data_IF_102870361759
#
_entry.id   IF_102870361759
#
_cell.length_a   1.000
_cell.length_b   1.000
_cell.length_c   1.000
_cell.angle_alpha   90.00
_cell.angle_beta   90.00
_cell.angle_gamma   90.00
#
_symmetry.space_group_name_H-M   'P 1'
#
loop_
_entity.id
_entity.type
_entity.pdbx_description
1 polymer ?
#
# COMPACT_ATOMS: atom_id res chain seq x y z
N UNK A 1 -10.94 -1.01 16.92
CA UNK A 1 -10.53 -2.48 16.50
C UNK A 1 -9.69 -3.43 17.56
N UNK A 2 -9.37 -3.94 17.53
CA UNK A 2 -8.28 -5.08 18.59
C UNK A 2 -7.75 -6.24 17.55
N UNK A 3 -6.43 -6.52 18.00
CA UNK A 3 -5.33 -7.71 17.21
C UNK A 3 -5.16 -8.09 18.13
N UNK A 4 -5.19 -9.68 18.19
CA UNK A 4 -4.50 -10.81 19.51
C UNK A 4 -4.08 -11.47 18.53
N UNK A 5 -2.61 -12.11 18.76
CA UNK A 5 -2.43 -13.93 18.07
C UNK A 5 -2.28 -15.00 19.44
N UNK A 6 -2.79 -16.04 19.26
CA UNK A 6 -2.38 -17.06 19.60
C UNK A 6 -0.97 -17.40 19.76
N UNK A 7 -0.35 -17.41 21.17
CA UNK A 7 1.24 -17.84 20.99
C UNK A 7 1.19 -18.98 21.68
N UNK A 8 2.21 -19.90 21.77
CA UNK A 8 2.62 -20.87 22.92
C UNK A 8 2.72 -20.67 24.21
N UNK A 9 2.70 -19.06 24.28
CA UNK A 9 2.86 -18.48 26.00
C UNK A 9 1.66 -17.83 26.29
N UNK A 10 0.58 -17.65 25.69
CA UNK A 10 -0.58 -17.48 25.56
C UNK A 10 -0.93 -16.16 24.18
N UNK A 11 -2.42 -15.36 24.65
CA UNK A 11 -2.63 -14.44 23.45
C UNK A 11 -1.68 -13.33 23.55
N UNK A 12 -0.72 -12.89 22.97
CA UNK A 12 -0.33 -11.41 22.39
C UNK A 12 -1.02 -10.60 21.60
N UNK A 13 -1.87 -9.35 22.57
CA UNK A 13 -2.28 -8.59 21.78
C UNK A 13 -0.84 -7.63 21.21
N UNK A 14 -1.62 -7.33 19.96
CA UNK A 14 -0.60 -6.26 18.93
C UNK A 14 -1.31 -5.05 19.02
N UNK A 15 -2.60 -5.03 19.07
CA UNK A 15 -3.39 -3.85 18.21
C UNK A 15 -4.54 -3.58 19.66
N UNK A 16 -4.53 -2.39 20.26
CA UNK A 16 -5.77 -2.24 20.74
C UNK A 16 -6.37 -0.84 21.12
N UNK A 17 -7.61 -1.23 21.07
CA UNK A 17 -8.17 0.29 21.01
C UNK A 17 -8.28 0.90 19.12
N UNK A 18 -7.59 0.34 18.47
CA UNK A 18 -7.86 1.33 17.41
C UNK A 18 -9.19 1.42 16.85
N UNK A 19 -8.79 2.69 16.50
CA UNK A 19 -9.80 3.65 16.24
C UNK A 19 -10.23 5.12 14.96
N UNK A 20 -10.22 5.07 13.88
CA UNK A 20 -10.13 6.59 13.10
C UNK A 20 -10.66 5.94 11.87
N UNK A 21 -11.11 7.26 10.94
CA UNK A 21 -11.49 7.49 10.12
C UNK A 21 -11.33 8.11 9.31
N UNK A 22 -10.93 8.20 7.74
CA UNK A 22 -9.94 8.62 6.58
C UNK A 22 -11.34 9.09 5.49
N UNK A 23 -10.80 9.91 4.83
CA UNK A 23 -11.81 10.42 3.11
C UNK A 23 -11.04 10.14 2.51
N UNK A 24 -11.29 10.24 1.05
CA UNK A 24 -10.94 10.44 -0.46
C UNK A 24 -9.85 11.15 -0.05
N UNK A 25 -8.87 11.24 -0.50
CA UNK A 25 -8.14 12.43 -0.88
C UNK A 25 -7.40 13.10 0.47
N UNK A 26 -7.36 11.81 1.21
CA UNK A 26 -6.73 12.31 2.76
C UNK A 26 -5.67 11.10 2.78
N UNK A 27 -4.55 11.76 3.08
CA UNK A 27 -2.52 10.97 3.37
C UNK A 27 -2.59 11.39 4.75
N UNK A 28 -2.29 10.03 4.93
CA UNK A 28 -1.57 10.01 6.65
C UNK A 28 -0.54 9.21 6.65
N UNK A 29 0.11 9.35 7.66
CA UNK A 29 1.47 8.78 7.99
C UNK A 29 1.36 8.55 9.40
N UNK A 30 1.96 7.08 10.12
CA UNK A 30 1.63 6.26 11.17
C UNK A 30 3.09 5.94 11.35
N UNK A 31 3.69 6.37 12.22
CA UNK A 31 5.00 6.61 12.88
C UNK A 31 4.96 5.29 14.41
N UNK A 32 6.07 4.93 14.34
CA UNK A 32 6.38 4.64 15.75
C UNK A 32 7.64 3.17 15.67
N UNK A 33 7.94 2.83 16.53
CA UNK A 33 9.28 1.96 16.87
C UNK A 33 8.94 0.32 15.88
N UNK A 34 9.95 -0.18 15.55
CA UNK A 34 10.10 -1.52 15.20
C UNK A 34 8.95 -2.30 16.53
N UNK A 35 8.12 -3.36 15.90
CA UNK A 35 7.01 -4.24 16.45
C UNK A 35 5.66 -3.19 17.28
N UNK A 36 5.67 -2.17 17.14
CA UNK A 36 4.59 -1.34 17.16
C UNK A 36 3.36 -1.83 16.92
N UNK A 37 3.17 -2.74 15.96
CA UNK A 37 1.86 -3.13 15.48
C UNK A 37 1.38 -2.56 13.84
N UNK A 38 2.65 -1.73 13.05
CA UNK A 38 2.26 -0.96 11.90
C UNK A 38 1.93 -1.48 10.94
N UNK A 39 2.73 -2.73 10.64
CA UNK A 39 2.33 -3.93 9.62
C UNK A 39 1.14 -4.07 9.56
N UNK A 40 0.94 -4.93 11.23
CA UNK A 40 -0.76 -5.71 11.41
C UNK A 40 -1.62 -4.89 11.46
N UNK A 41 -1.42 -3.35 11.52
CA UNK A 41 -2.52 -2.58 11.35
C UNK A 41 -2.87 -2.53 9.30
N UNK A 42 -1.82 -2.30 8.84
CA UNK A 42 -2.01 -1.92 7.38
C UNK A 42 -2.74 -3.62 6.50
N UNK A 43 -2.07 -4.35 7.24
CA UNK A 43 -2.63 -5.74 6.95
C UNK A 43 -3.99 -6.25 7.15
N UNK A 44 -4.86 -5.27 8.01
CA UNK A 44 -6.26 -5.28 8.70
C UNK A 44 -7.00 -4.47 7.32
N UNK A 45 -6.15 -3.30 7.62
CA UNK A 45 -7.00 -2.21 6.44
C UNK A 45 -6.45 -2.39 5.41
N UNK A 46 -5.45 -3.12 4.51
CA UNK A 46 -5.44 -3.83 3.31
C UNK A 46 -6.49 -5.58 3.15
N UNK A 47 -7.10 -5.64 4.11
CA UNK A 47 -8.31 -6.95 4.36
C UNK A 47 -7.04 -8.33 3.80
N UNK A 48 -6.05 -8.53 4.30
CA UNK A 48 -4.96 -9.43 4.40
C UNK A 48 -5.08 -10.20 5.55
N UNK A 49 -5.77 -9.51 6.79
CA UNK A 49 -6.07 -10.22 8.16
C UNK A 49 -7.31 -9.94 8.72
N UNK A 50 -7.93 -10.50 9.56
CA UNK A 50 -8.89 -9.88 10.18
C UNK A 50 -8.72 -9.82 11.43
N UNK A 51 -9.34 -8.51 11.75
CA UNK A 51 -9.19 -8.15 13.29
C UNK A 51 -9.36 -9.32 14.14
N UNK A 52 -9.18 -9.29 15.12
CA UNK A 52 -10.13 -9.95 16.55
C UNK A 52 -11.25 -9.67 17.00
N UNK A 53 -11.11 -8.36 17.45
CA UNK A 53 -12.82 -7.98 17.42
C UNK A 53 -13.39 -6.51 16.53
N UNK A 54 -14.27 -6.29 16.56
CA UNK A 54 -14.63 -4.65 16.14
C UNK A 54 -14.45 -5.01 14.03
N UNK A 55 -14.38 -3.94 13.52
CA UNK A 55 -14.76 -3.82 12.09
C UNK A 55 -13.66 -3.13 11.15
N UNK A 56 -13.79 -2.93 10.22
CA UNK A 56 -12.87 -2.33 9.26
C UNK A 56 -14.18 -1.69 7.77
N UNK A 57 -14.12 -0.44 7.75
CA UNK A 57 -15.11 -0.86 6.48
C UNK A 57 -14.25 0.16 5.34
N UNK A 58 -14.56 -0.33 4.39
CA UNK A 58 -13.97 0.79 2.92
C UNK A 58 -14.97 0.99 2.12
N UNK A 59 -15.24 2.30 1.57
CA UNK A 59 -16.43 2.61 1.05
C UNK A 59 -17.51 1.77 0.97
N UNK A 60 -18.17 2.13 2.67
CA UNK A 60 -19.05 1.37 3.38
C UNK A 60 -19.30 0.06 3.37
N UNK A 61 -18.30 -1.05 2.88
CA UNK A 61 -17.85 -2.39 2.63
C UNK A 61 -17.47 -3.27 3.68
N UNK A 62 -17.71 -4.07 4.30
CA UNK A 62 -17.04 -4.85 5.55
C UNK A 62 -16.03 -5.91 4.68
N UNK A 63 -14.78 -5.73 4.31
CA UNK A 63 -14.18 -6.75 3.40
C UNK A 63 -14.27 -8.15 4.12
N UNK A 64 -14.29 -8.40 5.66
CA UNK A 64 -14.42 -9.91 6.21
C UNK A 64 -15.67 -10.29 6.27
N UNK A 65 -16.55 -9.46 5.88
CA UNK A 65 -17.80 -10.14 5.53
C UNK A 65 -18.17 -11.07 4.39
N UNK A 66 -17.19 -10.76 3.52
CA UNK A 66 -16.96 -11.60 2.33
C UNK A 66 -16.78 -12.84 2.35
N UNK A 67 -16.80 -13.80 1.38
CA UNK A 67 -16.17 -14.76 0.76
C UNK A 67 -14.99 -15.11 0.68
N UNK A 68 -14.00 -16.34 0.26
CA UNK A 68 -12.63 -15.59 -0.89
C UNK A 68 -12.47 -15.09 -1.09
N UNK A 69 -13.20 -15.50 -2.51
CA UNK A 69 -13.15 -15.27 -3.81
C UNK A 69 -13.75 -13.61 -3.74
N UNK A 70 -15.16 -13.20 -3.18
CA UNK A 70 -15.24 -11.68 -3.20
C UNK A 70 -13.92 -10.85 -2.59
N UNK A 71 -13.63 -11.12 -1.38
CA UNK A 71 -13.21 -11.01 -0.89
C UNK A 71 -11.72 -10.43 -1.66
N UNK A 72 -11.15 -11.41 -2.74
CA UNK A 72 -9.78 -11.28 -3.22
C UNK A 72 -10.08 -10.70 -4.50
N UNK A 73 -11.51 -10.17 -4.87
CA UNK A 73 -11.80 -9.44 -5.99
C UNK A 73 -11.89 -7.36 -5.26
N UNK A 74 -12.21 -7.61 -3.98
CA UNK A 74 -12.23 -6.18 -3.31
C UNK A 74 -10.93 -6.02 -3.16
N UNK A 75 -10.09 -6.88 -2.81
CA UNK A 75 -8.64 -6.48 -2.41
C UNK A 75 -7.98 -6.08 -3.67
N UNK A 76 -8.12 -7.06 -5.24
CA UNK A 76 -7.77 -6.15 -6.04
C UNK A 76 -8.13 -5.27 -6.81
N UNK A 77 -9.50 -4.96 -6.55
CA UNK A 77 -9.64 -3.27 -6.86
C UNK A 77 -10.10 -2.19 -6.78
N UNK A 78 -9.85 -2.50 -4.99
CA UNK A 78 -10.53 -0.87 -3.82
C UNK A 78 -8.95 -0.99 -3.28
N UNK A 79 -7.70 -1.94 -3.28
CA UNK A 79 -6.41 -1.90 -2.32
C UNK A 79 -5.67 -1.58 -2.96
N UNK A 80 -4.56 -0.76 -3.06
CA UNK A 80 -2.81 -0.92 -3.75
C UNK A 80 -2.33 -1.13 -2.54
N UNK A 81 -1.14 -1.93 -2.92
CA UNK A 81 0.36 -2.15 -1.58
C UNK A 81 1.39 -1.82 -2.52
N UNK A 82 2.11 -0.99 -1.74
CA UNK A 82 3.43 -0.92 -1.71
C UNK A 82 4.45 -1.14 -0.51
N UNK A 83 5.41 -2.22 -0.44
CA UNK A 83 6.36 -2.80 0.09
C UNK A 83 7.21 -2.33 -0.24
N UNK A 84 8.30 -2.65 1.39
CA UNK A 84 9.72 -2.34 1.55
C UNK A 84 10.63 -2.96 0.56
N UNK A 85 10.27 -4.35 0.22
CA UNK A 85 11.28 -5.22 -0.52
C UNK A 85 10.40 -4.99 -2.02
N UNK A 86 9.43 -4.49 -2.37
CA UNK A 86 8.97 -3.66 -3.94
C UNK A 86 7.97 -5.05 -4.47
N UNK A 87 8.43 -6.25 -3.76
CA UNK A 87 7.47 -7.93 -4.46
C UNK A 87 7.71 -7.98 -5.48
N UNK A 88 8.70 -7.36 -6.90
CA UNK A 88 8.18 -7.44 -7.92
C UNK A 88 8.62 -8.93 -8.33
N UNK A 89 8.06 -9.74 -9.23
CA UNK A 89 8.68 -10.90 -9.95
C UNK A 89 9.40 -10.45 -11.14
N UNK A 90 10.57 -11.21 -10.71
CA UNK A 90 11.88 -11.46 -10.99
C UNK A 90 12.23 -11.77 -12.29
N UNK A 91 11.24 -12.23 -12.62
CA UNK A 91 11.38 -13.03 -14.21
C UNK A 91 9.74 -12.44 -15.55
N UNK A 92 9.91 -11.18 -14.81
CA UNK A 92 8.39 -10.36 -15.64
C UNK A 92 8.98 -8.92 -15.78
N UNK A 93 8.94 -8.31 -17.02
CA UNK A 93 9.24 -7.21 -17.19
C UNK A 93 8.75 -5.78 -16.48
N UNK A 94 9.25 -4.71 -16.61
CA UNK A 94 8.24 -3.55 -15.44
C UNK A 94 6.99 -3.38 -16.34
N UNK A 95 6.84 -3.62 -17.15
CA UNK A 95 5.42 -3.81 -18.45
C UNK A 95 4.72 -4.81 -16.97
N UNK A 96 5.04 -5.80 -17.87
CA UNK A 96 4.54 -7.03 -17.05
C UNK A 96 4.21 -7.15 -15.64
N UNK A 97 5.34 -6.64 -14.59
CA UNK A 97 5.24 -6.60 -13.33
C UNK A 97 3.68 -5.36 -13.19
N UNK A 98 3.38 -4.07 -13.48
CA UNK A 98 2.34 -3.16 -13.39
C UNK A 98 1.62 -4.49 -14.06
N UNK A 99 1.16 -4.93 -14.97
CA UNK A 99 0.38 -5.40 -15.26
C UNK A 99 -0.74 -6.82 -14.56
N UNK A 100 0.41 -7.54 -13.41
CA UNK A 100 -0.02 -8.68 -12.85
C UNK A 100 -1.74 -8.08 -11.95
N UNK A 101 -2.02 -7.12 -11.41
CA UNK A 101 -3.19 -7.21 -11.06
C UNK A 101 -4.19 -6.79 -11.56
N UNK A 102 -3.78 -6.96 -13.50
CA UNK A 102 -4.94 -6.96 -14.40
C UNK A 102 -5.53 -8.32 -14.94
N UNK A 103 -4.94 -9.23 -14.32
CA UNK A 103 -4.64 -10.35 -15.05
C UNK A 103 -5.91 -11.64 -14.12
N UNK A 104 -6.92 -10.40 -13.24
CA UNK A 104 -8.04 -10.74 -12.26
C UNK A 104 -9.13 -9.73 -13.67
N UNK A 105 -9.30 -10.64 -13.99
CA UNK A 105 -10.61 -10.07 -14.94
C UNK A 105 -11.77 -9.36 -14.34
N UNK A 106 -12.20 -8.42 -14.77
CA UNK A 106 -13.42 -7.80 -14.79
C UNK A 106 -14.49 -8.01 -15.92
N UNK A 107 -15.40 -8.09 -15.34
CA UNK A 107 -16.70 -8.40 -16.43
C UNK A 107 -16.55 -7.48 -17.79
N UNK A 108 -15.87 -6.41 -17.68
CA UNK A 108 -16.00 -4.99 -18.62
C UNK A 108 -14.76 -4.74 -18.81
N UNK A 109 -13.70 -5.05 -18.73
CA UNK A 109 -12.14 -5.33 -18.61
C UNK A 109 -11.92 -5.28 -20.16
N UNK A 110 -11.51 -4.15 -21.29
CA UNK A 110 -11.13 -4.68 -22.35
C UNK A 110 -9.13 -4.55 -22.24
N UNK A 111 -8.74 -5.56 -22.58
CA UNK A 111 -6.98 -5.45 -22.10
C UNK A 111 -6.35 -4.55 -22.89
N UNK A 112 -6.55 -3.64 -24.22
CA UNK A 112 -6.15 -2.41 -24.30
C UNK A 112 -6.29 -1.71 -23.74
N UNK A 113 -6.99 -1.14 -22.87
CA UNK A 113 -7.56 0.14 -22.02
C UNK A 113 -5.98 -0.31 -20.83
N UNK A 114 -6.06 -1.55 -20.30
CA UNK A 114 -5.21 -1.96 -19.19
C UNK A 114 -3.59 -1.37 -19.59
N UNK A 115 -3.48 -1.90 -20.96
CA UNK A 115 -2.18 -1.79 -21.27
C UNK A 115 -1.92 -0.11 -21.18
N UNK A 116 -2.65 0.39 -21.87
CA UNK A 116 -2.54 1.93 -22.11
C UNK A 116 -2.27 2.64 -21.02
N UNK A 117 -2.94 2.32 -20.00
CA UNK A 117 -3.03 2.79 -18.58
C UNK A 117 -1.55 2.45 -17.90
N UNK A 118 -1.27 0.98 -18.24
CA UNK A 118 0.08 0.59 -17.70
C UNK A 118 1.50 1.68 -18.21
N UNK A 119 1.30 1.82 -19.31
CA UNK A 119 2.37 2.77 -20.34
C UNK A 119 2.15 4.17 -19.55
N UNK A 120 1.38 4.68 -19.41
CA UNK A 120 0.94 6.25 -18.41
C UNK A 120 1.40 5.97 -17.55
N UNK A 121 1.15 4.90 -16.52
CA UNK A 121 1.73 4.85 -14.95
C UNK A 121 3.03 4.64 -14.97
N UNK A 122 3.66 3.82 -15.92
CA UNK A 122 5.31 4.03 -15.71
C UNK A 122 5.28 5.09 -16.43
N UNK A 123 5.00 5.86 -17.58
CA UNK A 123 5.90 7.47 -17.71
C UNK A 123 6.03 7.96 -16.86
N UNK A 124 4.37 8.31 -15.86
CA UNK A 124 4.37 8.86 -14.37
C UNK A 124 5.32 9.15 -13.34
N UNK A 125 5.54 7.26 -13.19
CA UNK A 125 7.11 7.46 -12.91
C UNK A 125 8.40 7.59 -12.99
N UNK A 126 7.99 7.80 -14.41
CA UNK A 126 9.64 8.01 -14.55
C UNK A 126 10.21 7.34 -15.08
N UNK A 127 9.82 6.12 -16.25
CA UNK A 127 10.41 4.48 -16.13
C UNK A 127 10.02 4.11 -17.65
N UNK A 128 9.21 5.08 -18.45
CA UNK A 128 9.09 5.08 -20.19
C UNK A 128 9.90 4.55 -20.38
N UNK A 129 11.36 4.72 -20.60
CA UNK A 129 12.82 4.44 -21.20
C UNK A 129 13.17 2.60 -20.52
N UNK A 130 12.39 2.68 -19.58
CA UNK A 130 12.87 1.43 -18.45
C UNK A 130 12.10 0.09 -18.86
N UNK A 131 11.12 0.14 -19.56
CA UNK A 131 9.43 -0.71 -19.84
C UNK A 131 9.83 -2.01 -20.00
N UNK A 132 10.57 -2.80 -20.54
CA UNK A 132 10.99 -3.56 -21.27
C UNK A 132 12.05 -4.40 -19.85
N UNK A 133 12.91 -3.40 -19.09
CA UNK A 133 14.12 -3.76 -18.25
C UNK A 133 13.25 -5.39 -17.39
N UNK A 134 14.09 -5.96 -17.05
CA UNK A 134 13.73 -6.54 -15.46
C UNK A 134 14.35 -5.99 -14.50
N UNK A 135 13.31 -6.44 -12.84
CA UNK A 135 13.61 -5.88 -11.71
C UNK A 135 15.48 -5.89 -11.47
N UNK A 136 16.14 -7.06 -12.01
CA UNK A 136 17.27 -6.99 -11.92
C UNK A 136 18.28 -5.94 -12.52
N UNK A 137 17.99 -5.13 -13.50
CA UNK A 137 18.45 -4.72 -14.38
C UNK A 137 17.95 -2.84 -13.92
N UNK A 138 17.53 -3.13 -12.91
CA UNK A 138 16.42 -1.58 -12.22
C UNK A 138 17.68 -0.98 -10.66
N UNK A 139 17.78 -0.15 -10.40
CA UNK A 139 18.11 0.39 -8.87
C UNK A 139 16.68 0.43 -8.22
N UNK A 140 17.37 0.21 -6.74
CA UNK A 140 16.54 -0.07 -5.61
C UNK A 140 15.02 1.20 -5.65
N UNK A 141 15.34 2.09 -5.73
CA UNK A 141 14.74 3.38 -6.56
C UNK A 141 13.82 3.16 -7.39
N UNK A 142 13.93 2.61 -8.76
CA UNK A 142 13.09 2.62 -10.02
C UNK A 142 12.55 1.16 -9.86
N UNK A 143 13.13 0.19 -8.55
CA UNK A 143 12.17 -0.87 -8.01
C UNK A 143 10.47 -0.45 -7.51
N UNK A 144 11.08 0.56 -6.77
CA UNK A 144 10.07 1.03 -6.21
C UNK A 144 9.36 1.86 -6.54
N UNK A 145 9.26 2.53 -7.82
CA UNK A 145 8.51 3.09 -8.50
C UNK A 145 8.28 2.48 -9.72
N UNK A 146 8.44 0.85 -10.24
CA UNK A 146 7.62 0.10 -10.59
C UNK A 146 6.39 -0.16 -9.78
N UNK A 147 6.55 -0.16 -8.12
CA UNK A 147 5.82 -1.36 -6.88
C UNK A 147 4.88 -0.32 -6.95
N UNK A 148 5.44 1.11 -7.03
CA UNK A 148 4.04 2.24 -6.80
C UNK A 148 2.96 1.97 -7.97
N UNK A 149 3.66 2.10 -9.25
CA UNK A 149 2.77 1.71 -10.48
C UNK A 149 1.60 0.78 -10.69
N UNK A 150 2.43 -0.50 -10.13
CA UNK A 150 1.46 -1.78 -10.56
C UNK A 150 0.49 -1.27 -9.38
N UNK A 151 0.40 -1.01 -7.87
CA UNK A 151 0.05 -0.68 -7.01
C UNK A 151 -1.37 0.16 -7.30
N UNK A 152 -1.20 1.36 -8.19
CA UNK A 152 -2.15 2.18 -8.48
C UNK A 152 -2.87 1.53 -10.33
N UNK A 153 -2.71 0.62 -10.58
CA UNK A 153 -2.88 0.00 -11.92
C UNK A 153 -5.03 0.24 -12.03
N UNK A 154 -5.24 -0.36 -11.07
CA UNK A 154 -6.34 -0.93 -10.71
C UNK A 154 -7.75 0.67 -10.02
N UNK A 155 -6.73 1.34 -9.86
CA UNK A 155 -7.59 2.97 -9.27
C UNK A 155 -7.84 2.93 -8.01
N UNK A 156 -7.19 1.78 -6.88
CA UNK A 156 -7.44 1.72 -6.05
C UNK A 156 -8.09 3.23 -4.93
N UNK A 157 -8.91 2.62 -4.05
CA UNK A 157 -9.65 3.89 -3.15
C UNK A 157 -8.44 4.13 -2.13
N UNK A 158 -7.80 3.06 -1.50
CA UNK A 158 -7.10 2.99 -0.39
C UNK A 158 -5.67 2.05 -1.19
N UNK A 159 -4.38 3.29 -1.17
CA UNK A 159 -2.79 2.77 -0.88
C UNK A 159 -2.76 2.88 -0.27
N UNK A 160 -1.95 1.58 0.71
CA UNK A 160 -1.33 1.47 1.48
C UNK A 160 -0.01 1.05 1.43
N UNK A 161 1.25 2.22 2.30
CA UNK A 161 2.97 1.67 1.80
C UNK A 161 3.38 1.28 3.37
N UNK A 162 3.70 0.15 3.54
CA UNK A 162 5.06 -0.43 4.13
C UNK A 162 6.51 0.07 4.19
N UNK A 163 6.79 0.89 4.82
CA UNK A 163 8.06 1.42 4.48
C UNK A 163 8.44 1.71 3.42
N UNK A 164 8.24 2.78 2.04
CA UNK A 164 8.29 2.85 0.97
C UNK A 164 9.34 3.09 0.36
N UNK A 165 10.17 3.45 1.32
CA UNK A 165 11.63 4.16 1.30
C UNK A 165 12.70 3.71 2.07
N UNK A 166 12.59 2.33 2.61
CA UNK A 166 13.36 1.93 4.17
C UNK A 166 14.33 1.31 3.66
N UNK A 167 14.84 0.93 2.24
CA UNK A 167 16.04 0.18 1.19
C UNK A 167 16.13 1.18 0.65
N UNK A 168 16.26 2.67 0.78
CA UNK A 168 16.73 3.48 -0.21
C UNK A 168 17.45 4.49 0.33
N UNK A 169 18.38 5.16 -0.46
CA UNK A 169 19.42 6.08 -0.15
C UNK A 169 18.39 7.95 0.04
N UNK A 170 18.81 8.76 0.86
CA UNK A 170 18.16 9.67 1.17
C UNK A 170 17.55 10.65 -0.04
N UNK A 171 18.59 11.16 -0.89
CA UNK A 171 17.89 11.40 -2.22
C UNK A 171 16.54 10.82 -3.46
N UNK A 172 17.21 9.31 -2.97
CA UNK A 172 15.85 8.64 -4.27
C UNK A 172 14.81 8.38 -3.03
N UNK A 173 14.73 8.31 -1.39
CA UNK A 173 14.21 8.32 -0.58
C UNK A 173 13.21 9.50 -0.90
N UNK A 174 13.55 10.53 -1.07
CA UNK A 174 12.95 12.02 -0.88
C UNK A 174 12.11 12.03 -2.36
N UNK A 175 12.60 11.46 -3.26
CA UNK A 175 12.12 11.35 -5.06
C UNK A 175 11.15 10.56 -4.61
N UNK A 176 11.00 9.43 -4.22
CA UNK A 176 9.55 8.27 -3.94
C UNK A 176 8.62 8.90 -3.03
N UNK A 177 8.94 9.24 -2.11
CA UNK A 177 7.96 10.42 -1.08
C UNK A 177 7.35 11.22 -1.76
N UNK A 178 8.04 12.30 -2.64
CA UNK A 178 7.10 13.13 -3.42
C UNK A 178 6.52 12.59 -4.53
N UNK A 179 6.70 11.46 -5.22
CA UNK A 179 6.00 10.92 -6.08
C UNK A 179 5.21 9.98 -5.92
N UNK A 180 4.95 9.78 -4.57
CA UNK A 180 3.21 8.95 -3.70
C UNK A 180 2.58 9.83 -3.77
N UNK A 181 3.29 11.31 -2.93
CA UNK A 181 1.82 12.47 -2.57
C UNK A 181 1.76 13.10 -3.91
N UNK A 182 2.07 13.35 -5.03
CA UNK A 182 1.86 13.58 -6.49
C UNK A 182 0.62 12.86 -6.95
N UNK A 183 1.07 11.50 -7.07
CA UNK A 183 -0.02 10.64 -7.05
C UNK A 183 -0.91 10.47 -6.32
N UNK A 184 -1.03 10.84 -5.22
CA UNK A 184 -2.06 10.33 -4.41
C UNK A 184 -3.22 11.70 -4.29
N UNK A 185 -2.34 12.90 -4.42
CA UNK A 185 -3.59 13.83 -5.13
C UNK A 185 -4.01 14.11 -6.20
N UNK A 186 -3.77 13.63 -7.25
CA UNK A 186 -3.94 13.67 -8.58
C UNK A 186 -5.10 12.27 -8.92
N UNK A 187 -5.21 11.34 -7.95
CA UNK A 187 -5.84 9.83 -8.28
C UNK A 187 -6.74 10.27 -6.89
N UNK A 188 -6.56 11.49 -5.91
CA UNK A 188 -7.32 11.31 -4.92
C UNK A 188 -8.01 9.89 -3.90
N UNK A 189 -6.56 9.56 -4.09
CA UNK A 189 -6.93 8.29 -3.53
C UNK A 189 -6.27 8.23 -1.43
N UNK A 190 -7.22 7.75 -0.64
CA UNK A 190 -6.61 7.48 0.74
C UNK A 190 -4.94 6.72 0.35
N UNK A 191 -4.35 7.38 0.98
CA UNK A 191 -2.92 7.48 1.36
C UNK A 191 -2.77 6.88 2.84
N UNK A 192 -2.53 5.77 2.92
CA UNK A 192 -1.77 5.28 4.44
C UNK A 192 -0.77 4.86 4.48
N UNK A 193 0.80 5.83 4.70
CA UNK A 193 2.02 4.96 5.19
C UNK A 193 2.77 4.84 6.53
N UNK A 194 3.22 3.65 6.46
CA UNK A 194 3.69 3.33 7.68
C UNK A 194 4.84 3.52 7.17
N UNK A 195 5.65 4.31 8.13
CA UNK A 195 7.59 4.05 8.51
C UNK A 195 8.21 4.63 10.13
N UNK A 196 9.18 4.45 9.76
CA UNK A 196 10.13 4.73 10.68
C UNK A 196 11.11 6.05 10.72
N UNK A 197 10.98 6.49 9.23
CA UNK A 197 11.54 7.45 8.83
C UNK A 197 10.54 9.20 8.94
N UNK A 198 11.47 9.56 10.03
CA UNK A 198 10.40 11.09 10.88
C UNK A 198 10.70 11.89 9.62
N UNK A 199 11.64 11.96 8.49
CA UNK A 199 11.92 12.81 6.98
C UNK A 199 10.49 12.56 6.56
N UNK A 200 10.05 11.68 6.12
CA UNK A 200 9.13 11.11 5.36
C UNK A 200 7.56 11.31 5.89
N UNK A 201 7.67 10.72 7.34
CA UNK A 201 6.14 11.23 8.00
C UNK A 201 6.14 12.44 8.41
N UNK A 202 6.60 13.59 8.51
CA UNK A 202 7.05 14.92 8.57
C UNK A 202 6.31 15.69 7.43
N UNK A 203 6.13 14.86 6.19
CA UNK A 203 5.72 15.46 5.03
C UNK A 203 4.19 15.61 5.02
N UNK A 204 3.34 14.62 5.57
CA UNK A 204 2.44 14.64 5.96
C UNK A 204 1.59 15.16 6.94
N UNK A 205 0.08 16.10 6.49
CA UNK A 205 -0.27 16.80 7.34
C UNK A 205 -1.13 16.15 8.77
N UNK A 206 -1.87 14.67 8.46
CA UNK A 206 -2.15 13.88 8.95
C UNK A 206 -1.37 12.98 9.51
N UNK A 207 -0.87 13.05 10.87
CA UNK A 207 0.35 12.10 11.29
C UNK A 207 -0.71 10.93 12.86
N UNK A 208 -0.17 9.81 12.65
CA UNK A 208 -0.19 9.20 13.88
C UNK A 208 1.26 8.51 14.51
N UNK A 209 1.20 8.45 15.75
CA UNK A 209 2.32 8.04 16.59
C UNK A 209 1.64 6.19 16.50
N UNK A 210 1.96 5.30 16.34
CA UNK A 210 2.07 3.82 16.68
C UNK A 210 2.60 3.67 18.09
N UNK A 211 2.34 3.49 18.93
CA UNK A 211 3.04 2.90 20.25
C UNK A 211 2.35 1.50 21.12
N UNK A 212 2.62 0.79 21.66
CA UNK A 212 2.67 -0.40 22.08
C UNK A 212 0.99 -1.11 21.42
N UNK A 213 0.66 -1.16 20.49
CA UNK A 213 -0.58 -1.53 19.48
C UNK A 213 -2.09 -0.35 19.70
N UNK A 214 -0.94 0.88 20.52
CA UNK A 214 -2.28 1.92 20.24
C UNK A 214 -1.84 3.00 19.58
N UNK A 215 -2.49 3.67 18.64
CA UNK A 215 -2.77 4.88 17.86
C UNK A 215 -2.97 6.08 18.52
N UNK A 216 -2.49 7.24 17.93
CA UNK A 216 -2.24 8.36 19.05
C UNK A 216 -2.28 9.29 17.41
N UNK A 217 -2.93 10.45 17.46
CA UNK A 217 -3.02 11.58 16.33
C UNK A 217 -1.94 12.59 17.52
N UNK A 218 -0.99 13.30 16.26
CA UNK A 218 -0.06 13.98 16.37
C UNK A 218 -0.49 15.39 16.37
#
# INVERSE_FOLDING_TARGET
MNKQYETSRGALSVLTDITFSLSRGDAVSIMGPSGSGKSTLLYILGALEPPTTGSVSLDGEDPFSFDDQALAIFRNQKIGFVFQDHCLLPQCSVLENVLIPTLVKRSDDSGDSDLERARQLIDQVGLAERIDHLPSELSGGERQRVAVARALIRNPVLLLCDEPTGNLDGNTSEAVGSLLLDLHRRLETILVVVTHSTELGERFQSRFEMNHGRLRSL
#
